data_IF_592259442121
#
_entry.id   IF_592259442121
#
_cell.length_a   1.000
_cell.length_b   1.000
_cell.length_c   1.000
_cell.angle_alpha   90.00
_cell.angle_beta   90.00
_cell.angle_gamma   90.00
#
_symmetry.space_group_name_H-M   'P 1'
#
loop_
_entity.id
_entity.type
_entity.pdbx_description
1 polymer ?
#
# COMPACT_ATOMS: atom_id res chain seq x y z
N UNK A 1 -73.54 12.00 -2.92
CA UNK A 1 -72.73 11.75 -3.83
C UNK A 1 -71.49 11.17 -2.75
N UNK A 2 -71.51 10.34 -2.48
CA UNK A 2 -70.56 9.78 -1.60
C UNK A 2 -68.98 9.64 -2.27
N UNK A 3 -68.00 9.83 -2.23
CA UNK A 3 -66.65 9.71 -2.25
C UNK A 3 -66.21 8.43 -1.81
N UNK A 4 -65.78 7.23 -2.20
CA UNK A 4 -65.44 5.93 -2.10
C UNK A 4 -63.53 6.31 -1.58
N UNK A 5 -63.26 6.16 -0.62
CA UNK A 5 -61.81 5.66 -0.31
C UNK A 5 -61.15 4.97 -0.88
N UNK A 6 -60.35 5.17 -1.63
CA UNK A 6 -59.04 3.36 -2.37
C UNK A 6 -58.21 3.37 -1.12
N UNK A 7 -58.25 2.46 -0.43
CA UNK A 7 -57.46 1.45 0.44
C UNK A 7 -56.36 1.66 -0.62
N UNK A 8 -54.75 1.75 -0.06
CA UNK A 8 -53.60 1.48 -0.71
C UNK A 8 -53.36 -0.29 -0.10
N UNK A 9 -52.72 -0.63 -1.27
CA UNK A 9 -52.31 -2.52 -1.03
C UNK A 9 -51.12 -1.93 0.11
N UNK A 10 -51.41 -3.04 1.14
CA UNK A 10 -50.24 -3.04 2.12
C UNK A 10 -49.36 -3.72 1.93
N UNK A 11 -48.33 -3.26 1.39
CA UNK A 11 -46.89 -4.14 0.94
C UNK A 11 -46.34 -5.14 2.09
N UNK A 12 -46.20 -6.43 2.13
CA UNK A 12 -45.90 -7.28 2.53
C UNK A 12 -44.55 -7.20 2.74
N UNK A 13 -43.84 -7.08 3.84
CA UNK A 13 -42.46 -6.92 4.13
C UNK A 13 -42.02 -8.13 4.05
N UNK A 14 -41.36 -8.90 2.83
CA UNK A 14 -40.78 -10.29 2.91
C UNK A 14 -39.89 -10.14 3.74
N UNK A 15 -39.61 -10.96 5.26
CA UNK A 15 -38.40 -10.96 6.17
C UNK A 15 -38.21 -12.25 5.21
N UNK A 16 -36.51 -11.69 4.83
CA UNK A 16 -35.77 -12.91 4.31
C UNK A 16 -35.26 -12.94 5.41
N UNK A 17 -35.59 -14.40 6.04
CA UNK A 17 -35.26 -15.28 6.68
C UNK A 17 -33.78 -16.08 6.12
N UNK A 18 -32.69 -14.92 5.86
CA UNK A 18 -31.59 -15.51 5.31
C UNK A 18 -31.00 -16.43 6.95
N UNK A 19 -31.17 -17.80 6.50
CA UNK A 19 -30.12 -18.68 7.15
C UNK A 19 -28.61 -18.66 7.19
N UNK A 20 -28.21 -17.31 7.86
CA UNK A 20 -26.81 -16.97 8.66
C UNK A 20 -26.30 -18.17 8.45
N UNK A 21 -25.04 -18.54 7.04
CA UNK A 21 -24.26 -19.58 6.48
C UNK A 21 -23.66 -19.70 8.08
N UNK A 22 -23.73 -20.57 8.52
CA UNK A 22 -22.57 -21.31 9.60
C UNK A 22 -20.74 -21.45 8.95
N UNK A 23 -19.91 -20.82 9.36
CA UNK A 23 -18.68 -21.48 8.68
C UNK A 23 -18.10 -21.82 9.65
N UNK A 24 -17.44 -23.22 9.55
CA UNK A 24 -16.77 -23.53 10.16
C UNK A 24 -15.42 -23.31 11.12
N UNK A 25 -15.31 -23.16 12.01
CA UNK A 25 -14.43 -22.77 12.80
C UNK A 25 -12.73 -23.28 12.76
N UNK A 26 -11.93 -22.08 12.66
CA UNK A 26 -10.56 -22.65 12.09
C UNK A 26 -9.82 -24.04 12.42
N UNK A 27 -9.57 -24.75 12.60
CA UNK A 27 -8.87 -26.07 13.28
C UNK A 27 -7.78 -25.61 14.29
N UNK A 28 -7.81 -25.59 15.14
CA UNK A 28 -6.97 -25.12 16.64
C UNK A 28 -5.18 -25.47 16.22
N UNK A 29 -5.19 -26.51 15.75
CA UNK A 29 -3.50 -26.62 15.05
C UNK A 29 -3.33 -25.37 13.89
N UNK A 30 -3.98 -24.88 12.77
CA UNK A 30 -3.83 -24.04 11.79
C UNK A 30 -4.23 -22.67 12.72
N UNK A 31 -5.13 -22.03 13.91
CA UNK A 31 -4.53 -21.36 14.74
C UNK A 31 -3.75 -21.14 15.61
N UNK A 32 -3.26 -22.17 16.16
CA UNK A 32 -1.82 -21.97 16.77
C UNK A 32 -0.51 -21.43 15.68
N UNK A 33 -0.35 -22.03 14.52
CA UNK A 33 0.34 -21.89 13.48
C UNK A 33 0.25 -20.11 13.14
N UNK A 34 -0.81 -19.86 12.67
CA UNK A 34 -1.30 -18.50 12.23
C UNK A 34 -0.86 -17.54 13.63
N UNK A 35 -0.89 -17.74 15.08
CA UNK A 35 -0.66 -17.31 16.01
C UNK A 35 0.78 -17.09 16.09
N UNK A 36 1.67 -18.37 16.01
CA UNK A 36 2.83 -18.10 16.30
C UNK A 36 3.48 -17.30 15.00
N UNK A 37 2.60 -17.20 13.74
CA UNK A 37 3.67 -16.58 12.45
C UNK A 37 3.73 -15.14 12.70
N UNK A 38 1.89 -14.60 13.47
CA UNK A 38 1.71 -13.19 13.79
C UNK A 38 2.77 -12.87 14.95
N UNK A 39 2.93 -13.66 15.77
CA UNK A 39 4.04 -13.12 16.53
C UNK A 39 5.43 -12.82 16.24
N UNK A 40 5.99 -14.14 15.52
CA UNK A 40 7.24 -13.77 14.84
C UNK A 40 7.19 -12.32 13.97
N UNK A 41 6.12 -12.04 13.46
CA UNK A 41 6.04 -10.76 12.16
C UNK A 41 5.88 -9.47 13.44
N UNK A 42 5.59 -9.55 14.66
CA UNK A 42 5.93 -8.47 15.32
C UNK A 42 7.27 -8.39 15.89
N UNK A 43 7.95 -9.47 15.84
CA UNK A 43 9.55 -8.96 16.11
C UNK A 43 9.67 -8.48 14.92
N UNK A 44 10.03 -9.18 13.96
CA UNK A 44 10.55 -8.91 12.94
C UNK A 44 10.42 -7.89 12.50
N UNK A 45 9.42 -7.32 12.66
CA UNK A 45 8.60 -5.77 11.91
C UNK A 45 9.42 -4.79 12.86
N UNK A 46 8.99 -5.01 14.15
CA UNK A 46 9.43 -4.28 14.97
C UNK A 46 10.93 -4.13 15.19
N UNK A 47 11.63 -5.03 15.15
CA UNK A 47 13.26 -5.10 15.26
C UNK A 47 13.27 -4.25 13.78
N UNK A 48 13.47 -4.41 12.87
CA UNK A 48 13.58 -3.23 11.64
C UNK A 48 12.87 -2.07 11.71
N UNK A 49 11.81 -1.97 12.38
CA UNK A 49 11.62 -0.37 12.39
C UNK A 49 12.39 0.27 13.57
N UNK A 50 12.88 -0.12 14.64
CA UNK A 50 14.08 -0.01 15.17
C UNK A 50 15.21 0.14 15.06
N UNK A 51 15.94 -0.57 14.16
CA UNK A 51 17.62 -0.69 13.51
C UNK A 51 17.42 0.61 12.36
N UNK A 52 16.66 0.68 11.50
CA UNK A 52 16.16 1.88 10.87
C UNK A 52 16.37 3.33 11.27
N UNK A 53 15.76 3.23 12.54
CA UNK A 53 15.70 4.53 13.13
C UNK A 53 17.14 4.53 13.81
N UNK A 54 17.50 4.19 14.60
CA UNK A 54 19.08 3.94 15.03
C UNK A 54 20.34 3.85 13.76
N UNK A 55 20.23 3.87 12.26
CA UNK A 55 21.64 3.40 11.66
C UNK A 55 21.09 4.21 10.70
N UNK A 56 20.32 4.85 10.67
CA UNK A 56 19.53 6.07 9.00
C UNK A 56 19.84 7.20 10.22
N UNK A 57 20.77 8.20 8.98
CA UNK A 57 20.81 9.90 8.82
C UNK A 57 19.54 9.84 8.73
N UNK A 58 19.18 11.53 9.12
CA UNK A 58 17.81 12.17 9.12
C UNK A 58 17.79 13.27 7.59
N UNK A 59 18.92 13.22 7.37
CA UNK A 59 19.28 13.86 6.28
C UNK A 59 18.28 14.36 5.19
N UNK A 60 17.97 12.89 4.62
CA UNK A 60 17.36 12.36 3.42
C UNK A 60 15.64 12.47 4.37
N UNK A 61 15.01 13.25 2.90
CA UNK A 61 13.63 14.16 4.15
C UNK A 61 12.66 13.84 2.42
N UNK A 62 11.19 13.52 3.07
CA UNK A 62 10.09 13.43 2.35
C UNK A 62 9.63 14.89 2.09
N UNK A 63 10.07 15.70 1.17
CA UNK A 63 9.58 17.01 1.41
C UNK A 63 8.30 17.44 0.08
N UNK A 64 7.59 18.24 0.90
CA UNK A 64 5.71 18.22 0.61
C UNK A 64 5.82 20.01 0.09
N UNK A 65 6.29 20.04 -1.42
CA UNK A 65 6.00 21.49 -1.73
C UNK A 65 4.71 21.58 -2.93
N UNK A 66 4.41 22.81 -2.04
CA UNK A 66 3.12 23.93 -2.66
C UNK A 66 3.75 24.58 -4.31
N UNK A 67 3.07 24.79 -5.01
CA UNK A 67 2.88 25.47 -5.86
C UNK A 67 2.22 26.64 -6.16
N UNK A 68 2.29 28.12 -6.24
CA UNK A 68 1.21 28.79 -6.42
C UNK A 68 1.82 29.99 -7.74
N UNK A 69 0.55 31.42 -7.90
CA UNK A 69 1.54 31.89 -9.12
C UNK A 69 1.62 32.85 -8.64
N UNK A 70 2.65 33.22 -9.29
CA UNK A 70 3.40 34.98 -9.09
C UNK A 70 3.85 35.48 -10.47
N UNK A 71 3.24 36.70 -10.73
CA UNK A 71 3.68 37.59 -11.81
C UNK A 71 5.17 36.98 -12.78
N UNK A 72 4.77 36.76 -13.70
CA UNK A 72 5.99 36.41 -14.81
C UNK A 72 5.82 37.71 -15.37
N UNK A 73 7.08 37.16 -16.36
CA UNK A 73 7.28 38.23 -17.24
C UNK A 73 6.22 38.97 -18.66
N UNK A 74 6.74 40.23 -18.32
CA UNK A 74 5.74 40.95 -20.13
C UNK A 74 6.31 40.09 -21.21
N UNK A 75 5.03 39.60 -21.50
CA UNK A 75 5.14 39.52 -23.14
C UNK A 75 4.70 40.03 -24.38
N UNK A 76 5.03 40.70 -25.25
CA UNK A 76 4.01 41.40 -25.91
C UNK A 76 2.91 42.75 -25.51
N UNK A 77 3.57 43.07 -24.16
CA UNK A 77 2.82 44.06 -23.40
C UNK A 77 1.72 43.38 -22.56
N UNK A 78 1.72 42.13 -22.63
CA UNK A 78 0.35 41.58 -21.43
C UNK A 78 1.32 40.81 -20.24
N UNK A 79 0.53 40.98 -19.03
CA UNK A 79 1.36 40.52 -17.95
C UNK A 79 0.80 39.25 -18.49
N UNK A 80 1.83 37.87 -17.85
CA UNK A 80 1.93 36.83 -17.89
C UNK A 80 1.98 36.35 -15.97
N UNK A 81 2.03 34.80 -15.66
CA UNK A 81 1.90 34.38 -14.78
C UNK A 81 3.15 33.24 -14.53
N UNK A 82 4.11 33.34 -13.30
CA UNK A 82 5.16 32.40 -13.79
C UNK A 82 4.65 31.36 -12.18
N UNK A 83 4.90 30.22 -12.44
CA UNK A 83 4.88 28.91 -10.82
C UNK A 83 6.22 29.63 -10.34
N UNK A 84 6.02 29.84 -9.01
CA UNK A 84 6.65 29.67 -7.63
C UNK A 84 6.28 28.71 -6.95
N UNK A 85 7.07 27.90 -6.04
CA UNK A 85 7.14 27.00 -4.98
C UNK A 85 7.46 27.22 -3.60
N UNK A 86 6.70 26.20 -3.12
CA UNK A 86 7.22 27.05 -1.48
C UNK A 86 7.22 25.27 -0.51
N UNK A 87 8.22 24.96 0.45
CA UNK A 87 8.34 23.85 1.15
C UNK A 87 6.97 24.04 2.33
N UNK A 88 5.72 23.29 2.12
CA UNK A 88 4.89 23.33 3.05
C UNK A 88 5.28 22.75 4.36
N UNK A 89 6.05 21.18 4.00
CA UNK A 89 6.80 20.77 5.09
C UNK A 89 7.83 19.43 5.01
N UNK A 90 8.39 19.04 5.57
CA UNK A 90 9.33 17.75 5.13
C UNK A 90 9.38 16.99 6.54
N UNK A 91 9.48 15.46 6.28
CA UNK A 91 9.78 14.99 7.40
C UNK A 91 11.09 13.96 6.71
N UNK A 92 11.77 13.01 8.12
CA UNK A 92 12.85 12.41 7.91
C UNK A 92 11.98 11.37 6.79
N UNK A 93 12.95 10.34 5.90
CA UNK A 93 12.49 9.63 5.07
C UNK A 93 12.98 7.96 5.92
N UNK A 94 14.21 8.40 7.02
CA UNK A 94 14.07 7.27 7.73
C UNK A 94 12.59 6.83 8.63
N UNK A 95 11.95 7.81 9.01
CA UNK A 95 10.89 8.16 10.12
C UNK A 95 9.50 7.44 9.00
N UNK A 96 9.76 7.96 7.73
CA UNK A 96 9.00 6.64 6.94
C UNK A 96 8.83 5.45 6.79
N UNK A 97 10.23 4.97 6.89
CA UNK A 97 10.39 3.48 6.94
C UNK A 97 10.17 2.84 8.07
N UNK A 98 10.70 3.45 9.19
CA UNK A 98 10.38 2.61 10.31
C UNK A 98 8.70 2.61 10.89
N UNK A 99 8.23 3.83 10.25
CA UNK A 99 6.23 3.73 10.43
C UNK A 99 5.52 2.91 9.69
N UNK A 100 6.19 2.83 8.10
CA UNK A 100 5.43 1.43 7.79
C UNK A 100 5.63 -0.02 8.24
N UNK A 101 7.33 -0.32 9.00
CA UNK A 101 7.23 -1.36 10.11
C UNK A 101 6.67 -1.51 11.30
N UNK A 102 6.48 -0.44 12.00
CA UNK A 102 5.67 -0.28 12.80
C UNK A 102 4.10 -0.03 12.86
N UNK A 103 3.28 -0.04 11.60
CA UNK A 103 2.16 -0.30 11.31
C UNK A 103 2.02 -1.46 11.24
N UNK A 104 2.73 -2.71 10.49
CA UNK A 104 2.77 -3.71 10.49
C UNK A 104 3.39 -4.39 11.77
N UNK A 105 3.55 -3.87 12.83
CA UNK A 105 3.98 -5.05 13.91
C UNK A 105 2.61 -4.38 14.91
N UNK A 106 2.19 -3.30 14.93
CA UNK A 106 0.83 -3.30 15.64
C UNK A 106 -0.49 -3.99 15.09
N UNK A 107 -0.34 -3.98 13.55
CA UNK A 107 -1.52 -4.94 13.18
C UNK A 107 -1.18 -6.34 13.64
N UNK A 108 0.11 -6.87 13.44
CA UNK A 108 0.46 -8.47 13.98
C UNK A 108 0.03 -8.37 15.57
N UNK A 109 0.74 -7.86 16.26
CA UNK A 109 0.64 -7.45 17.62
C UNK A 109 -1.39 -7.80 17.87
N UNK A 110 -2.18 -6.82 17.07
CA UNK A 110 -3.63 -6.67 17.54
C UNK A 110 -3.87 -7.90 17.08
N UNK A 111 -3.87 -8.51 15.69
CA UNK A 111 -4.63 -9.69 15.66
C UNK A 111 -3.60 -11.38 16.19
N UNK A 112 -3.11 -10.72 17.01
CA UNK A 112 -2.15 -12.17 17.72
C UNK A 112 -2.56 -12.04 19.41
N UNK A 113 -3.15 -10.91 19.56
CA UNK A 113 -3.46 -10.96 21.10
C UNK A 113 -4.82 -10.38 21.83
N UNK A 114 -5.10 -8.51 21.31
CA UNK A 114 -6.62 -8.24 21.78
C UNK A 114 -7.63 -9.06 20.79
N UNK A 115 -7.49 -8.93 19.14
CA UNK A 115 -8.46 -9.48 18.55
C UNK A 115 -8.22 -10.73 18.17
N UNK A 116 -7.57 -11.71 18.61
CA UNK A 116 -7.17 -12.94 18.16
C UNK A 116 -8.97 -14.06 18.17
N UNK A 117 -9.69 -13.55 18.63
CA UNK A 117 -10.93 -14.71 18.72
C UNK A 117 -11.62 -14.41 17.42
N UNK A 118 -11.12 -12.72 17.27
CA UNK A 118 -12.30 -11.77 16.03
C UNK A 118 -11.42 -12.45 14.81
N UNK A 119 -10.19 -12.19 14.64
CA UNK A 119 -9.04 -12.65 13.55
C UNK A 119 -9.97 -14.36 13.29
N UNK A 120 -9.55 -14.97 14.26
CA UNK A 120 -10.07 -16.15 13.26
C UNK A 120 -11.69 -16.40 12.99
N UNK A 121 -12.05 -15.73 13.91
CA UNK A 121 -13.49 -15.91 13.08
C UNK A 121 -14.12 -15.05 11.63
N UNK A 122 -13.06 -13.77 11.32
CA UNK A 122 -12.85 -13.50 10.03
C UNK A 122 -12.49 -14.23 9.53
N UNK A 123 -11.14 -14.91 9.55
CA UNK A 123 -10.73 -15.74 8.45
C UNK A 123 -11.40 -16.76 8.23
N UNK A 124 -12.18 -17.95 8.74
CA UNK A 124 -13.59 -18.76 8.90
C UNK A 124 -14.22 -18.13 7.64
N UNK A 125 -14.36 -17.06 7.66
CA UNK A 125 -15.10 -16.71 6.90
C UNK A 125 -14.93 -15.91 5.08
N UNK A 126 -13.35 -16.42 4.89
CA UNK A 126 -12.28 -16.15 3.72
C UNK A 126 -12.64 -14.52 3.54
N UNK A 127 -12.20 -13.66 4.66
CA UNK A 127 -12.34 -12.50 5.01
C UNK A 127 -10.92 -11.72 6.23
N UNK A 128 -10.32 -10.74 6.05
CA UNK A 128 -9.20 -9.80 6.85
C UNK A 128 -9.51 -8.94 6.71
N UNK A 129 -10.65 -8.08 7.19
CA UNK A 129 -10.30 -6.90 7.42
C UNK A 129 -9.11 -6.17 7.66
N UNK A 130 -8.26 -6.68 9.07
CA UNK A 130 -7.22 -5.58 9.44
C UNK A 130 -5.80 -5.99 8.89
N UNK A 131 -5.53 -7.05 7.72
CA UNK A 131 -4.69 -7.03 6.54
C UNK A 131 -4.94 -5.57 5.49
N UNK A 132 -6.39 -5.75 5.18
CA UNK A 132 -6.56 -4.47 4.05
C UNK A 132 -6.26 -3.04 5.01
N UNK A 133 -6.59 -2.64 5.98
CA UNK A 133 -6.11 -1.44 6.85
C UNK A 133 -5.18 -1.24 6.83
N UNK A 134 -4.47 -2.42 7.64
CA UNK A 134 -2.66 -2.29 7.92
C UNK A 134 -2.57 -1.89 6.63
N UNK A 135 -2.45 -2.66 4.86
CA UNK A 135 -2.35 -2.10 3.70
C UNK A 135 -2.40 -0.85 3.32
N UNK A 136 -3.63 -0.07 3.64
CA UNK A 136 -4.19 0.62 3.23
C UNK A 136 -3.31 2.28 4.32
N UNK A 137 -2.73 1.63 5.11
CA UNK A 137 -1.78 2.54 6.01
C UNK A 137 -0.35 2.68 5.67
N UNK A 138 0.24 1.30 5.92
CA UNK A 138 1.59 0.49 5.51
C UNK A 138 2.22 1.19 4.20
N UNK A 139 1.54 0.47 2.83
CA UNK A 139 2.07 0.32 1.56
C UNK A 139 1.97 1.84 1.17
N UNK A 140 0.76 2.96 1.62
CA UNK A 140 0.73 4.43 1.29
C UNK A 140 1.79 4.65 1.81
N UNK A 141 2.60 4.79 2.93
CA UNK A 141 3.99 5.48 3.48
C UNK A 141 4.81 4.90 1.92
N UNK A 142 4.74 3.34 1.96
CA UNK A 142 5.66 2.98 1.04
C UNK A 142 5.71 3.75 -0.09
N UNK A 143 4.16 3.68 -0.89
CA UNK A 143 4.32 4.64 -1.82
C UNK A 143 4.69 5.73 -1.97
N UNK A 144 4.28 6.60 -1.16
CA UNK A 144 5.00 7.92 -0.93
C UNK A 144 6.16 8.11 -0.69
N UNK A 145 7.02 7.43 -0.26
CA UNK A 145 8.60 7.49 -0.37
C UNK A 145 9.37 7.11 -1.74
N UNK A 146 8.61 5.87 -2.17
CA UNK A 146 8.90 5.96 -3.57
C UNK A 146 8.89 6.77 -4.58
N UNK A 147 7.52 7.58 -4.38
CA UNK A 147 7.35 8.94 -5.15
C UNK A 147 8.29 9.80 -5.12
N UNK A 148 8.91 9.85 -3.76
CA UNK A 148 9.41 11.31 -3.67
C UNK A 148 10.89 10.80 -3.57
N UNK A 149 11.77 9.22 -3.64
CA UNK A 149 12.35 8.68 -4.43
C UNK A 149 12.21 9.20 -6.02
N UNK A 150 11.34 9.35 -6.67
CA UNK A 150 11.30 9.73 -8.00
C UNK A 150 11.42 10.95 -8.49
N UNK A 151 11.58 11.85 -7.09
CA UNK A 151 11.44 13.48 -7.68
C UNK A 151 10.30 13.97 -7.50
N UNK A 152 9.09 13.46 -7.30
CA UNK A 152 7.84 13.45 -6.93
C UNK A 152 7.91 14.13 -5.64
N UNK A 153 7.64 15.71 -5.86
CA UNK A 153 7.36 16.34 -4.13
C UNK A 153 6.40 17.38 -4.03
N UNK A 154 5.56 17.92 -5.44
CA UNK A 154 4.17 18.26 -5.30
C UNK A 154 3.26 17.24 -4.28
N UNK A 155 2.93 18.65 -3.47
CA UNK A 155 2.13 17.78 -2.43
C UNK A 155 0.19 17.55 -2.89
N UNK A 156 0.26 17.80 -3.66
CA UNK A 156 -1.02 17.75 -4.75
C UNK A 156 -1.28 16.27 -5.16
N UNK A 157 0.05 16.09 -5.32
CA UNK A 157 0.72 14.52 -6.10
C UNK A 157 0.65 13.80 -5.15
N UNK A 158 2.07 13.81 -4.38
CA UNK A 158 1.99 13.21 -3.38
C UNK A 158 0.53 12.67 -2.75
N UNK A 159 -0.23 13.35 -2.04
CA UNK A 159 -1.28 13.49 -1.42
C UNK A 159 -2.59 12.42 -2.37
N UNK A 160 -2.39 13.19 -3.92
CA UNK A 160 -3.15 12.22 -4.85
C UNK A 160 -2.92 10.46 -4.85
N UNK A 161 -1.48 10.57 -5.06
CA UNK A 161 -1.16 9.34 -5.15
C UNK A 161 -0.95 7.97 -3.73
N UNK A 162 -0.58 8.95 -2.65
CA UNK A 162 -1.25 8.52 -1.29
C UNK A 162 -2.76 8.02 -1.33
N UNK A 163 -3.97 8.58 -1.88
CA UNK A 163 -5.29 8.45 -1.76
C UNK A 163 -5.81 7.24 -2.93
N UNK A 164 -4.84 7.24 -3.56
CA UNK A 164 -5.30 6.02 -4.84
C UNK A 164 -4.90 4.81 -4.49
N UNK A 165 -3.35 4.64 -3.63
CA UNK A 165 -3.02 3.76 -3.18
C UNK A 165 -3.79 3.32 -2.10
N UNK A 166 -4.46 4.32 -0.78
CA UNK A 166 -5.16 3.17 0.28
C UNK A 166 -6.15 2.93 -0.60
N UNK A 167 -6.60 3.68 -1.91
CA UNK A 167 -8.58 3.53 -2.63
C UNK A 167 -7.68 1.91 -2.91
N UNK A 168 -6.57 1.49 -3.87
CA UNK A 168 -6.90 0.39 -3.92
C UNK A 168 -6.66 -0.45 -2.78
N UNK A 169 -6.53 -0.70 -1.45
CA UNK A 169 -6.17 -1.78 -0.52
C UNK A 169 -7.71 -1.57 0.27
N UNK A 170 -8.55 -0.37 0.01
CA UNK A 170 -9.91 -0.74 0.44
C UNK A 170 -10.78 -1.36 -0.59
N UNK A 171 -10.42 -1.13 -1.94
CA UNK A 171 -11.19 -1.91 -3.36
C UNK A 171 -10.51 -3.61 -2.53
N UNK A 172 -9.16 -4.06 -2.40
CA UNK A 172 -9.14 -5.86 -2.06
C UNK A 172 -9.74 -5.67 -0.83
N UNK A 173 -9.81 -5.10 0.87
CA UNK A 173 -11.23 -5.28 1.77
C UNK A 173 -12.72 -5.42 1.29
N UNK A 174 -12.95 -4.58 0.40
CA UNK A 174 -15.11 -4.59 -0.51
C UNK A 174 -14.63 -5.89 -1.40
N UNK A 175 -13.26 -6.31 -1.85
CA UNK A 175 -13.25 -7.09 -2.99
C UNK A 175 -13.46 -8.61 -2.09
N UNK A 176 -12.73 -9.09 -0.81
CA UNK A 176 -12.89 -9.62 0.00
C UNK A 176 -14.65 -10.42 0.65
N UNK A 177 -14.98 -8.99 0.90
CA UNK A 177 -16.48 -8.92 2.01
C UNK A 177 -17.38 -9.08 0.67
N UNK A 178 -17.57 -8.62 -0.07
CA UNK A 178 -18.16 -8.97 -1.53
C UNK A 178 -18.11 -10.41 -1.79
N UNK A 179 -17.26 -10.92 -1.70
CA UNK A 179 -17.30 -12.38 -1.75
C UNK A 179 -17.46 -13.64 -0.71
N UNK A 180 -18.01 -13.24 0.18
CA UNK A 180 -17.86 -14.10 1.64
C UNK A 180 -18.98 -15.46 1.26
N UNK A 181 -18.74 -16.18 0.86
CA UNK A 181 -19.70 -17.17 0.85
C UNK A 181 -20.33 -17.42 -1.02
N UNK A 182 -19.92 -16.70 -1.49
CA UNK A 182 -20.51 -16.56 -2.94
C UNK A 182 -19.58 -17.94 -3.19
N UNK A 183 -20.41 -18.15 -4.67
CA UNK A 183 -19.56 -19.37 -5.50
C UNK A 183 -19.00 -18.56 -6.54
N UNK A 184 -19.80 -17.77 -7.43
CA UNK A 184 -19.16 -17.10 -8.03
C UNK A 184 -18.71 -15.68 -8.18
N UNK A 185 -17.19 -15.61 -7.96
CA UNK A 185 -16.29 -14.62 -7.31
C UNK A 185 -16.77 -13.46 -8.35
N UNK A 186 -17.12 -12.18 -7.74
CA UNK A 186 -17.69 -10.82 -7.99
C UNK A 186 -16.03 -10.52 -8.30
N UNK A 187 -15.72 -9.61 -9.29
CA UNK A 187 -14.80 -9.09 -10.01
C UNK A 187 -14.08 -7.70 -9.70
N UNK A 188 -15.63 -6.98 -9.95
CA UNK A 188 -15.48 -5.62 -10.01
C UNK A 188 -14.50 -4.67 -8.78
N UNK A 189 -14.49 -4.97 -7.99
CA UNK A 189 -13.77 -4.57 -6.37
C UNK A 189 -12.41 -4.86 -6.97
N UNK A 190 -12.20 -5.84 -7.90
CA UNK A 190 -11.13 -6.07 -7.89
C UNK A 190 -10.14 -5.29 -8.91
N UNK A 191 -11.04 -4.98 -9.92
CA UNK A 191 -10.95 -3.98 -11.43
C UNK A 191 -10.86 -2.59 -11.04
N UNK A 192 -11.25 -1.87 -9.86
CA UNK A 192 -11.52 -0.91 -9.63
C UNK A 192 -10.01 -0.64 -9.01
N UNK A 193 -9.37 -1.89 -7.46
CA UNK A 193 -8.63 -1.74 -7.14
C UNK A 193 -7.26 -1.60 -7.82
N UNK A 194 -7.18 -2.65 -9.04
CA UNK A 194 -6.34 -2.42 -9.89
C UNK A 194 -6.47 -0.96 -10.93
N UNK A 195 -7.25 -0.14 -11.49
CA UNK A 195 -7.22 0.90 -11.98
C UNK A 195 -6.45 2.34 -11.02
N UNK A 196 -7.12 1.90 -9.74
CA UNK A 196 -6.78 2.79 -8.14
C UNK A 196 -5.07 2.94 -8.14
N UNK A 197 -4.81 1.58 -8.25
CA UNK A 197 -3.11 0.88 -8.17
C UNK A 197 -2.48 0.97 -8.58
N UNK A 198 -2.21 1.08 -10.47
CA UNK A 198 -1.64 1.17 -11.36
C UNK A 198 -1.00 3.00 -11.89
N UNK A 199 -2.49 3.79 -11.10
CA UNK A 199 -1.95 5.58 -11.36
C UNK A 199 -0.88 5.68 -10.60
N UNK A 200 -0.38 5.26 -8.98
CA UNK A 200 0.52 5.81 -8.54
C UNK A 200 1.86 5.51 -9.65
N UNK A 201 2.27 3.85 -9.99
CA UNK A 201 3.04 3.62 -10.72
C UNK A 201 3.27 4.66 -11.98
N UNK A 202 2.28 4.64 -12.86
CA UNK A 202 2.66 5.64 -13.61
C UNK A 202 3.08 6.34 -13.95
N UNK A 203 2.47 7.57 -12.35
CA UNK A 203 3.09 8.75 -12.43
C UNK A 203 4.85 8.61 -11.98
N UNK A 204 4.94 7.49 -10.50
CA UNK A 204 6.43 7.27 -10.62
C UNK A 204 7.53 6.81 -11.88
N UNK A 205 7.21 6.04 -12.67
CA UNK A 205 7.49 5.62 -13.83
C UNK A 205 7.83 6.87 -14.67
N UNK A 206 7.12 7.66 -15.01
CA UNK A 206 7.03 9.40 -15.88
C UNK A 206 8.46 9.64 -14.90
N UNK A 207 7.98 10.33 -13.76
CA UNK A 207 9.41 10.66 -13.28
C UNK A 207 10.32 10.18 -13.33
N UNK A 208 10.28 8.72 -13.21
CA UNK A 208 11.65 8.07 -12.66
C UNK A 208 12.31 7.95 -14.42
N UNK A 209 11.28 7.90 -14.89
CA UNK A 209 11.89 7.93 -17.07
C UNK A 209 12.45 9.18 -17.12
N UNK A 210 11.79 10.58 -17.28
CA UNK A 210 12.64 11.63 -16.81
C UNK A 210 13.86 11.85 -16.37
N UNK A 211 14.23 11.40 -14.91
CA UNK A 211 15.26 10.96 -14.26
C UNK A 211 16.28 10.59 -15.08
N UNK A 212 16.00 9.01 -15.36
CA UNK A 212 17.01 8.34 -16.41
C UNK A 212 17.26 9.21 -17.85
N UNK A 213 16.50 9.93 -18.51
CA UNK A 213 16.97 10.60 -19.42
C UNK A 213 17.76 12.03 -19.55
N UNK A 214 17.43 12.22 -18.20
CA UNK A 214 18.81 13.71 -17.63
C UNK A 214 19.71 12.92 -16.77
N UNK A 215 20.12 11.78 -17.04
CA UNK A 215 21.40 11.09 -15.56
C UNK A 215 21.99 11.71 -15.95
N UNK A 216 23.25 12.50 -14.84
CA UNK A 216 24.28 12.47 -14.39
C UNK A 216 25.54 11.44 -15.21
N UNK A 217 26.51 11.47 -15.96
CA UNK A 217 27.07 11.01 -16.80
C UNK A 217 28.69 11.43 -15.67
N UNK A 218 29.67 10.38 -15.71
CA UNK A 218 31.03 10.21 -15.01
C UNK A 218 30.91 9.71 -13.82
N UNK A 219 31.96 10.28 -13.14
CA UNK A 219 31.91 9.45 -11.13
C UNK A 219 31.79 11.06 -10.29
N UNK A 220 31.83 10.88 -9.03
CA UNK A 220 31.34 11.82 -8.39
C UNK A 220 32.73 11.84 -7.48
N UNK A 221 33.27 12.58 -6.87
CA UNK A 221 34.62 13.45 -6.07
C UNK A 221 34.81 11.60 -5.28
N UNK A 222 33.97 11.26 -4.85
CA UNK A 222 33.66 9.80 -3.69
C UNK A 222 34.61 8.70 -4.84
N UNK A 223 34.22 8.79 -6.14
CA UNK A 223 34.59 7.54 -6.84
C UNK A 223 33.30 6.44 -7.09
N UNK A 224 31.87 7.44 -6.94
CA UNK A 224 30.84 6.48 -7.30
C UNK A 224 30.66 6.70 -8.88
N UNK A 225 30.52 5.38 -9.32
CA UNK A 225 30.08 6.06 -11.11
C UNK A 225 28.34 5.86 -11.02
N UNK A 226 28.27 7.06 -12.30
CA UNK A 226 26.44 6.86 -12.09
C UNK A 226 26.28 6.66 -13.01
N UNK A 227 26.66 5.53 -14.08
CA UNK A 227 26.42 4.29 -14.96
C UNK A 227 25.67 3.43 -13.93
N UNK A 228 26.66 2.44 -13.10
CA UNK A 228 26.24 1.61 -12.37
C UNK A 228 25.17 2.01 -11.44
N UNK A 229 25.34 3.44 -10.39
CA UNK A 229 24.27 3.57 -9.70
C UNK A 229 22.84 3.55 -10.66
N UNK A 230 22.50 4.14 -11.62
CA UNK A 230 21.62 4.20 -12.14
C UNK A 230 21.10 2.68 -12.70
N UNK A 231 21.80 1.87 -12.56
CA UNK A 231 21.56 -0.03 -12.85
C UNK A 231 21.21 0.00 -11.78
N UNK A 232 21.63 0.06 -10.85
CA UNK A 232 21.07 -0.42 -8.95
C UNK A 232 19.63 0.52 -9.21
N UNK A 233 19.85 1.61 -9.63
CA UNK A 233 18.16 2.38 -9.31
C UNK A 233 17.30 1.74 -10.43
N UNK A 234 17.38 0.79 -11.66
CA UNK A 234 16.25 0.59 -12.42
C UNK A 234 16.28 -0.48 -11.48
N UNK A 235 17.11 -1.69 -11.21
CA UNK A 235 16.78 -2.70 -10.32
C UNK A 235 15.73 -2.62 -9.26
N UNK A 236 16.05 -1.63 -8.43
CA UNK A 236 15.46 -1.61 -7.17
C UNK A 236 13.97 -1.49 -8.14
N UNK A 237 13.89 -0.07 -8.49
CA UNK A 237 12.40 0.10 -9.00
C UNK A 237 11.50 -1.35 -9.06
N UNK A 238 12.30 -1.55 -10.72
CA UNK A 238 11.29 -2.83 -10.97
C UNK A 238 11.46 -3.76 -10.00
N UNK A 239 12.24 -4.27 -8.91
CA UNK A 239 11.90 -5.09 -7.83
C UNK A 239 10.66 -4.92 -7.05
N UNK A 240 10.63 -3.28 -7.22
CA UNK A 240 9.30 -3.11 -6.07
C UNK A 240 8.06 -3.36 -6.43
N UNK A 241 8.54 -2.73 -8.21
CA UNK A 241 7.24 -2.88 -8.48
C UNK A 241 6.35 -4.36 -8.82
N UNK A 242 7.44 -4.98 -8.99
CA UNK A 242 6.90 -6.34 -9.19
C UNK A 242 6.25 -6.96 -7.75
N UNK A 243 6.58 -6.95 -6.50
CA UNK A 243 7.07 -6.88 -5.56
C UNK A 243 5.26 -6.73 -4.76
N UNK A 244 5.10 -5.26 -5.52
CA UNK A 244 3.59 -4.62 -4.97
C UNK A 244 2.78 -5.87 -5.80
N UNK A 245 2.86 -5.52 -7.16
CA UNK A 245 2.04 -6.97 -7.76
C UNK A 245 1.80 -8.10 -8.20
N UNK A 246 2.64 -8.79 -7.02
CA UNK A 246 2.36 -10.02 -6.26
C UNK A 246 1.45 -10.09 -5.32
N UNK A 247 0.96 -8.72 -4.73
CA UNK A 247 -0.28 -8.96 -4.01
C UNK A 247 -1.78 -9.04 -4.42
N UNK A 248 -1.30 -8.75 -5.82
CA UNK A 248 -2.56 -8.64 -6.80
C UNK A 248 -2.76 -9.92 -7.37
N UNK A 249 -1.55 -10.99 -7.47
CA UNK A 249 -1.80 -12.32 -8.38
C UNK A 249 -2.25 -13.11 -6.93
N UNK A 250 -1.78 -12.85 -5.68
CA UNK A 250 -2.04 -13.64 -4.54
C UNK A 250 -3.34 -13.26 -4.64
N UNK A 251 -4.09 -12.76 -4.82
CA UNK A 251 -5.82 -12.48 -4.37
C UNK A 251 -6.53 -13.35 -5.52
N UNK A 252 -5.57 -13.11 -6.82
CA UNK A 252 -6.27 -14.09 -7.61
C UNK A 252 -6.86 -15.44 -7.76
N UNK A 253 -5.01 -16.04 -7.37
CA UNK A 253 -4.69 -17.16 -6.91
C UNK A 253 -5.78 -17.96 -5.76
N UNK A 254 -6.18 -16.93 -4.78
CA UNK A 254 -6.77 -17.56 -3.52
C UNK A 254 -8.34 -17.43 -4.44
N UNK A 255 -9.17 -16.06 -5.06
CA UNK A 255 -10.11 -16.46 -5.57
C UNK A 255 -10.57 -17.22 -6.07
N UNK A 256 -9.40 -17.78 -7.46
CA UNK A 256 -10.03 -18.43 -8.32
C UNK A 256 -9.78 -20.10 -7.43
N UNK A 257 -9.13 -20.16 -6.63
CA UNK A 257 -8.96 -21.39 -5.51
C UNK A 257 -7.97 -22.21 -6.16
N UNK A 258 -6.87 -21.91 -7.03
CA UNK A 258 -5.80 -22.56 -8.02
C UNK A 258 -4.54 -23.25 -6.56
N UNK A 259 -4.64 -24.06 -7.15
CA UNK A 259 -3.73 -25.21 -6.65
C UNK A 259 -3.57 -25.07 -4.90
N UNK A 260 -2.55 -24.88 -3.96
CA UNK A 260 -2.43 -24.86 -2.57
C UNK A 260 -3.26 -23.44 -2.21
N UNK A 261 -3.89 -22.67 -3.01
CA UNK A 261 -4.43 -21.21 -2.93
C UNK A 261 -6.16 -22.09 -2.33
N UNK A 262 -6.62 -22.87 -2.78
CA UNK A 262 -7.77 -23.47 -2.18
C UNK A 262 -7.95 -23.59 -1.03
N UNK A 263 -7.04 -23.68 -0.21
CA UNK A 263 -6.78 -23.15 1.00
C UNK A 263 -6.42 -21.94 1.49
N UNK A 264 -7.47 -20.79 2.10
CA UNK A 264 -7.47 -19.45 2.34
C UNK A 264 -6.80 -19.15 3.19
N UNK A 265 -6.17 -19.76 4.25
CA UNK A 265 -5.14 -19.74 5.46
C UNK A 265 -3.83 -20.48 4.45
N UNK A 266 -3.48 -20.82 3.50
CA UNK A 266 -2.25 -20.44 2.48
C UNK A 266 -2.30 -19.39 1.88
N UNK A 267 -2.91 -18.52 1.40
CA UNK A 267 -3.06 -17.58 0.31
C UNK A 267 -2.86 -16.28 1.73
N UNK A 268 -3.23 -16.68 2.83
CA UNK A 268 -3.29 -15.78 4.25
C UNK A 268 -2.06 -15.66 4.56
N UNK A 269 -1.22 -16.61 4.58
CA UNK A 269 0.42 -16.56 4.80
C UNK A 269 1.09 -16.21 3.80
N UNK A 270 0.84 -16.45 2.48
CA UNK A 270 1.49 -16.19 1.64
C UNK A 270 1.02 -14.00 1.67
N UNK A 271 0.22 -13.74 2.15
CA UNK A 271 0.45 -11.99 2.17
C UNK A 271 1.30 -11.99 3.19
N UNK A 272 1.21 -12.41 4.84
CA UNK A 272 2.43 -12.15 5.08
C UNK A 272 3.88 -12.41 5.23
N UNK A 273 4.10 -13.64 4.55
CA UNK A 273 5.37 -13.47 3.91
C UNK A 273 5.43 -12.68 2.84
N UNK A 274 4.63 -11.99 1.53
CA UNK A 274 5.32 -10.63 0.71
C UNK A 274 5.09 -9.31 1.48
N UNK A 275 4.52 -9.29 2.37
CA UNK A 275 4.34 -8.26 3.05
C UNK A 275 6.00 -7.67 4.04
N UNK A 276 6.27 -8.83 4.55
CA UNK A 276 7.67 -8.99 5.28
C UNK A 276 8.56 -8.98 4.08
N UNK A 277 8.43 -9.64 3.11
CA UNK A 277 9.83 -9.27 2.08
C UNK A 277 9.52 -8.16 1.21
N UNK A 278 8.07 -7.31 1.11
CA UNK A 278 8.24 -6.78 0.42
C UNK A 278 8.97 -4.95 0.99
N UNK A 279 8.54 -5.15 2.33
CA UNK A 279 8.86 -3.81 2.90
C UNK A 279 10.33 -4.02 3.98
N UNK A 280 10.78 -5.27 3.52
CA UNK A 280 12.04 -5.38 4.16
C UNK A 280 13.11 -5.50 2.80
N UNK A 281 12.68 -5.70 1.46
CA UNK A 281 13.29 -5.41 0.45
C UNK A 281 13.21 -3.71 -0.08
N UNK A 282 12.46 -2.91 0.57
CA UNK A 282 12.47 -1.81 0.15
C UNK A 282 12.96 -1.01 1.10
N UNK A 283 13.09 -1.03 2.53
CA UNK A 283 13.89 -0.61 3.32
C UNK A 283 15.34 -0.59 3.30
N UNK A 284 15.91 -1.94 3.20
CA UNK A 284 16.98 -1.96 2.96
C UNK A 284 18.06 -1.31 1.38
N UNK A 285 17.07 -1.43 0.54
CA UNK A 285 17.41 -0.61 -0.88
C UNK A 285 17.59 0.65 -0.50
N UNK A 286 16.20 1.40 0.43
CA UNK A 286 16.50 2.90 0.70
C UNK A 286 18.15 2.94 1.23
N UNK A 287 18.27 2.01 2.15
CA UNK A 287 19.31 2.43 3.29
C UNK A 287 20.72 2.02 2.41
N UNK A 288 20.58 1.17 1.74
CA UNK A 288 21.93 1.39 0.76
C UNK A 288 22.25 2.05 -0.09
N UNK A 289 20.64 3.03 -0.61
CA UNK A 289 20.70 3.84 -1.90
C UNK A 289 20.75 5.30 -1.48
N UNK A 290 20.29 5.29 -0.17
CA UNK A 290 20.47 7.37 0.46
C UNK A 290 20.97 7.32 1.36
N UNK A 291 20.87 5.80 2.39
CA UNK A 291 21.31 6.10 4.25
C UNK A 291 22.72 5.85 4.14
N UNK A 292 23.13 5.22 3.19
CA UNK A 292 24.80 4.77 3.14
C UNK A 292 25.60 6.28 3.94
N UNK A 293 26.58 6.03 4.67
CA UNK A 293 27.42 7.02 4.94
C UNK A 293 28.22 7.27 3.71
N UNK A 294 28.35 8.26 2.85
CA UNK A 294 29.44 8.79 1.58
C UNK A 294 28.33 8.91 0.98
N UNK A 295 27.04 8.17 0.78
CA UNK A 295 26.53 8.52 -0.61
C UNK A 295 25.66 10.07 -0.93
N UNK A 296 26.28 11.02 0.42
CA UNK A 296 25.29 12.37 0.37
C UNK A 296 26.46 13.29 0.19
#
# INVERSE_FOLDING_TARGET
>A
MAVAKKSAPKRAAAASSGVAKSFAAIPAARAKQLFNWNRALVVLHGIQAIIIVVISPTAAAVRFIGHYPVQGPIVNGMPTLSSASELLFSFPLAYLVAAFFGLSALAHFLVAFPLRKRYEGWLAREFNPMRWAEYALSSTLMIVGIASLSFITDAGALIALAVANASMNLFGWSMEEANIGRKNVQWSHYIFGCIAGIAPWIAIFISFGLSLAHWPTGTTANGVDFAAFKTVLIVIYVSLFVSFNIFAINMVLQRLKIGKWADYLHGERSYMILSLVAKTLLAWQVWTGVFQPGSN
#
